data_IF_857662884339
#
_entry.id   IF_857662884339
#
_cell.length_a   1.000
_cell.length_b   1.000
_cell.length_c   1.000
_cell.angle_alpha   90.00
_cell.angle_beta   90.00
_cell.angle_gamma   90.00
#
_symmetry.space_group_name_H-M   'P 1'
#
loop_
_entity.id
_entity.type
_entity.pdbx_description
1 polymer ?
#
# COMPACT_ATOMS: atom_id res chain seq x y z
N UNK A 1 39.53 -4.41 0.05
CA UNK A 1 39.58 -4.03 1.36
C UNK A 1 38.72 -2.24 1.27
N UNK A 2 39.00 -1.33 1.16
CA UNK A 2 37.95 -0.27 1.00
C UNK A 2 36.53 -0.09 0.99
N UNK A 3 36.60 -0.60 -0.93
CA UNK A 3 35.45 -0.95 -1.19
C UNK A 3 34.46 -1.91 -0.99
N UNK A 4 34.64 -3.15 -0.09
CA UNK A 4 34.33 -4.44 0.10
C UNK A 4 33.42 -4.14 1.60
N UNK A 5 34.41 -3.08 2.46
CA UNK A 5 34.09 -2.43 3.41
C UNK A 5 32.62 -1.38 3.51
N UNK A 6 33.17 -0.76 2.45
CA UNK A 6 31.48 -0.01 1.72
C UNK A 6 30.68 -0.73 1.65
N UNK A 7 31.21 -1.78 0.81
CA UNK A 7 29.72 -2.68 0.64
C UNK A 7 29.28 -3.45 1.63
N UNK A 8 29.71 -4.01 2.22
CA UNK A 8 29.31 -4.37 3.71
C UNK A 8 28.77 -3.55 4.81
N UNK A 9 29.20 -2.17 4.82
CA UNK A 9 28.53 -1.66 5.61
C UNK A 9 26.85 -0.78 4.93
N UNK A 10 26.77 -0.81 3.62
CA UNK A 10 25.83 -0.08 2.69
C UNK A 10 24.78 -1.25 2.90
N UNK A 11 25.41 -2.73 2.63
CA UNK A 11 24.20 -3.91 2.96
C UNK A 11 23.98 -3.87 4.36
N UNK A 12 24.81 -3.75 5.89
CA UNK A 12 24.00 -3.83 7.20
C UNK A 12 23.44 -2.36 7.37
N UNK A 13 23.08 -1.26 6.59
CA UNK A 13 22.05 -0.43 6.61
C UNK A 13 21.03 -0.92 6.21
N UNK A 14 21.07 -1.35 4.70
CA UNK A 14 19.64 -1.45 3.90
C UNK A 14 19.16 -2.64 4.53
N UNK A 15 19.75 -3.87 4.73
CA UNK A 15 19.67 -5.16 5.89
C UNK A 15 18.60 -4.04 7.11
N UNK A 16 18.87 -3.52 7.79
CA UNK A 16 18.35 -2.58 8.65
C UNK A 16 17.04 -2.18 8.79
N UNK A 17 16.82 -1.32 7.37
CA UNK A 17 15.56 -0.73 7.19
C UNK A 17 14.54 -2.01 6.80
N UNK A 18 15.33 -2.61 5.91
CA UNK A 18 14.41 -4.00 5.36
C UNK A 18 13.91 -4.47 5.99
N UNK A 19 14.53 -5.11 7.52
CA UNK A 19 14.35 -6.25 8.44
C UNK A 19 13.28 -5.39 9.05
N UNK A 20 13.30 -4.23 9.65
CA UNK A 20 12.51 -3.56 10.12
C UNK A 20 11.14 -3.25 9.42
N UNK A 21 11.00 -2.89 8.24
CA UNK A 21 9.71 -2.71 7.70
C UNK A 21 9.09 -3.74 7.56
N UNK A 22 9.53 -4.96 7.27
CA UNK A 22 9.20 -6.10 6.60
C UNK A 22 9.51 -7.66 7.43
N UNK A 23 9.75 -7.62 8.72
CA UNK A 23 10.26 -8.84 9.38
C UNK A 23 9.90 -8.90 10.56
N UNK A 24 10.43 -7.03 11.10
CA UNK A 24 10.09 -6.73 12.77
C UNK A 24 9.01 -7.21 13.22
N UNK A 25 8.85 -8.01 14.71
CA UNK A 25 7.76 -8.57 15.25
C UNK A 25 7.91 -8.46 16.27
N UNK A 26 7.18 -8.66 17.24
CA UNK A 26 7.19 -9.15 18.81
C UNK A 26 8.30 -10.98 18.25
N UNK A 27 7.75 -11.97 17.87
CA UNK A 27 8.27 -13.02 17.52
C UNK A 27 9.65 -12.87 17.09
N UNK A 28 9.88 -12.29 15.90
CA UNK A 28 10.95 -11.72 15.62
C UNK A 28 12.15 -10.88 16.78
N UNK A 29 11.20 -10.14 17.93
CA UNK A 29 12.09 -9.53 18.82
C UNK A 29 12.25 -10.64 19.35
N UNK A 30 11.43 -11.69 19.91
CA UNK A 30 11.93 -12.68 20.77
C UNK A 30 13.05 -13.67 20.20
N UNK A 31 13.21 -13.55 18.88
CA UNK A 31 14.44 -14.31 17.92
C UNK A 31 15.51 -13.83 18.22
N UNK A 32 15.59 -12.34 18.38
CA UNK A 32 16.79 -11.47 18.54
C UNK A 32 17.08 -11.35 20.03
N UNK A 33 16.12 -11.21 20.84
CA UNK A 33 16.51 -10.66 22.25
C UNK A 33 16.28 -12.01 23.44
N UNK A 34 15.47 -13.18 23.07
CA UNK A 34 15.69 -14.28 23.62
C UNK A 34 14.75 -14.17 24.70
N UNK A 35 14.63 -14.35 26.30
CA UNK A 35 14.00 -13.91 27.09
C UNK A 35 14.13 -12.28 27.84
N UNK A 36 14.34 -11.76 27.54
CA UNK A 36 14.71 -10.07 27.86
C UNK A 36 13.56 -9.53 26.62
N UNK A 37 12.73 -10.23 25.26
CA UNK A 37 12.29 -9.86 24.89
C UNK A 37 10.83 -9.11 24.74
N UNK A 38 10.37 -9.37 25.77
CA UNK A 38 9.60 -7.99 26.72
C UNK A 38 9.64 -6.62 26.65
N UNK A 39 11.47 -7.02 27.10
CA UNK A 39 11.45 -5.55 27.64
C UNK A 39 11.55 -4.51 26.29
N UNK A 40 12.60 -5.38 25.32
CA UNK A 40 12.78 -4.98 23.85
C UNK A 40 11.65 -4.37 23.31
N UNK A 41 10.19 -5.51 23.41
CA UNK A 41 9.33 -5.16 22.62
C UNK A 41 8.73 -4.11 22.95
N UNK A 42 8.69 -3.80 24.49
CA UNK A 42 7.77 -2.77 25.29
C UNK A 42 8.56 -1.44 24.98
N UNK A 43 9.79 -1.48 24.98
CA UNK A 43 10.82 -0.08 24.32
C UNK A 43 10.22 0.03 22.64
N UNK A 44 10.26 -0.59 21.95
CA UNK A 44 10.07 -0.60 20.35
C UNK A 44 8.54 -0.12 20.36
N UNK A 45 7.22 -0.14 21.27
CA UNK A 45 5.70 0.13 21.07
C UNK A 45 6.04 1.45 22.07
N UNK A 46 6.88 1.75 23.09
CA UNK A 46 6.48 3.44 22.84
C UNK A 46 7.60 4.15 21.97
N UNK A 47 8.36 3.79 21.37
CA UNK A 47 8.86 4.28 20.21
C UNK A 47 7.80 4.92 18.84
N UNK A 48 6.73 3.60 18.81
CA UNK A 48 5.94 4.12 18.01
C UNK A 48 4.87 4.95 17.95
N UNK A 49 4.76 5.10 19.35
CA UNK A 49 3.60 5.39 19.99
C UNK A 49 4.33 7.12 20.01
N UNK A 50 5.49 7.23 19.39
CA UNK A 50 6.19 9.01 19.56
C UNK A 50 6.12 9.86 17.83
N UNK A 51 5.46 8.82 17.16
CA UNK A 51 5.22 9.32 15.82
C UNK A 51 5.12 8.18 14.63
N UNK A 52 4.79 8.33 13.37
CA UNK A 52 4.97 7.60 12.01
C UNK A 52 6.19 7.47 11.69
N UNK A 53 7.04 8.33 11.87
CA UNK A 53 8.54 8.56 11.45
C UNK A 53 9.73 8.42 12.59
N UNK A 54 10.63 7.87 12.41
CA UNK A 54 11.54 7.71 13.24
C UNK A 54 11.61 6.26 14.54
N UNK A 55 10.37 6.04 14.35
CA UNK A 55 10.13 4.73 15.46
C UNK A 55 11.99 3.86 15.47
N UNK A 56 12.36 3.60 14.01
CA UNK A 56 13.11 2.38 14.04
C UNK A 56 14.48 3.35 14.59
N UNK A 57 14.49 4.37 14.34
CA UNK A 57 15.92 5.35 14.43
C UNK A 57 15.98 5.71 16.02
N UNK A 58 14.94 5.99 16.35
CA UNK A 58 14.75 6.12 18.39
C UNK A 58 15.07 4.69 19.38
N UNK A 59 13.98 3.63 18.11
CA UNK A 59 14.50 2.42 18.94
C UNK A 59 16.36 1.86 18.98
N UNK A 60 16.47 2.27 17.57
CA UNK A 60 17.97 1.70 17.85
C UNK A 60 18.86 2.56 18.48
N UNK A 61 18.26 3.59 18.59
CA UNK A 61 18.91 5.02 19.66
C UNK A 61 19.13 4.34 20.90
N UNK A 62 17.82 3.94 21.15
CA UNK A 62 18.31 2.86 23.08
C UNK A 62 18.69 2.12 23.34
N UNK A 63 19.03 1.40 21.99
CA UNK A 63 19.94 -0.13 22.81
C UNK A 63 21.31 0.44 22.58
N UNK A 64 22.16 -0.52 23.39
CA UNK A 64 23.33 -0.59 23.71
C UNK A 64 24.16 -1.16 22.46
N UNK A 65 25.15 -1.05 22.33
CA UNK A 65 25.81 -1.42 20.83
C UNK A 65 25.94 -3.06 20.84
N UNK A 66 26.32 -3.92 22.03
CA UNK A 66 26.05 -5.17 22.05
C UNK A 66 24.70 -5.44 21.39
N UNK A 67 23.41 -4.60 21.52
CA UNK A 67 22.33 -5.21 21.43
C UNK A 67 21.98 -4.27 20.06
N UNK A 68 22.56 -3.38 19.28
CA UNK A 68 22.36 -2.92 17.92
C UNK A 68 23.21 -3.94 17.03
N UNK A 69 24.12 -4.35 17.60
CA UNK A 69 24.78 -5.43 16.81
C UNK A 69 24.48 -6.88 16.70
N UNK A 70 23.41 -7.49 17.67
CA UNK A 70 22.21 -8.76 17.57
C UNK A 70 21.00 -8.17 16.46
N UNK A 71 20.91 -6.92 16.34
CA UNK A 71 19.78 -6.87 15.55
C UNK A 71 20.35 -6.46 14.51
N UNK A 72 21.24 -5.66 14.24
CA UNK A 72 22.37 -6.24 13.00
C UNK A 72 21.97 -7.34 11.94
N UNK A 73 23.10 -7.96 13.29
CA UNK A 73 23.32 -8.96 12.28
C UNK A 73 22.22 -10.22 11.98
N UNK A 74 21.05 -10.04 12.61
CA UNK A 74 19.22 -10.62 12.44
C UNK A 74 19.12 -10.31 11.20
N UNK A 75 19.14 -9.02 10.96
CA UNK A 75 19.16 -8.19 9.72
C UNK A 75 19.84 -8.28 8.63
N UNK A 76 20.89 -8.93 8.64
CA UNK A 76 21.87 -9.02 8.13
C UNK A 76 21.83 -10.44 7.34
N UNK A 77 21.66 -11.52 8.53
CA UNK A 77 20.93 -13.07 7.82
C UNK A 77 20.13 -13.11 6.91
N UNK A 78 19.02 -12.20 6.87
CA UNK A 78 17.69 -12.28 6.10
C UNK A 78 17.48 -11.85 5.35
N UNK A 79 18.49 -10.93 4.68
CA UNK A 79 18.31 -9.86 3.79
C UNK A 79 19.25 -9.54 2.47
N UNK A 80 19.18 -10.42 1.25
CA UNK A 80 19.68 -10.85 0.44
C UNK A 80 20.08 -9.58 -0.77
N UNK A 81 20.17 -8.21 0.07
CA UNK A 81 20.64 -7.14 -0.99
C UNK A 81 19.83 -6.84 -1.98
N UNK A 82 18.24 -7.40 -2.18
CA UNK A 82 17.69 -6.86 -3.40
C UNK A 82 16.23 -6.81 -2.83
N UNK A 83 15.72 -7.24 -2.01
CA UNK A 83 14.32 -7.37 -1.67
C UNK A 83 14.10 -5.72 -1.27
N UNK A 84 12.59 -5.34 -1.13
CA UNK A 84 12.16 -4.10 -0.95
C UNK A 84 10.83 -4.40 -0.20
N UNK A 85 10.60 -2.78 0.74
CA UNK A 85 9.61 -2.86 1.46
C UNK A 85 8.45 -3.43 0.78
N UNK A 86 8.02 -4.89 1.42
CA UNK A 86 6.46 -4.99 0.81
C UNK A 86 5.32 -3.95 1.44
N UNK A 87 4.63 -3.67 0.41
CA UNK A 87 3.06 -2.57 0.74
C UNK A 87 2.33 -3.47 1.42
N UNK A 88 1.50 -3.07 2.09
CA UNK A 88 0.43 -3.33 2.78
C UNK A 88 -0.86 -4.45 1.84
N UNK A 89 -1.28 -5.52 2.48
CA UNK A 89 -2.43 -6.30 1.46
C UNK A 89 -3.44 -5.16 1.28
N UNK A 90 -4.20 -5.30 -0.14
CA UNK A 90 -5.08 -4.15 -0.47
C UNK A 90 -6.37 -3.73 0.44
N UNK A 91 -6.29 -5.17 1.27
CA UNK A 91 -7.48 -4.90 1.99
C UNK A 91 -7.06 -3.77 3.22
N UNK A 92 -5.81 -3.35 3.39
CA UNK A 92 -4.85 -2.26 4.45
C UNK A 92 -5.12 -0.90 4.14
N UNK A 93 -4.75 -1.06 2.33
CA UNK A 93 -4.34 0.09 1.94
C UNK A 93 -5.52 1.16 1.19
N UNK A 94 -5.78 2.47 2.33
CA UNK A 94 -6.86 2.92 2.00
C UNK A 94 -6.78 3.69 1.03
N UNK A 95 -7.72 4.16 -0.20
CA UNK A 95 -8.10 5.02 -1.27
C UNK A 95 -8.86 6.06 -1.05
N UNK A 96 -8.96 7.27 -1.94
CA UNK A 96 -10.25 8.26 -1.66
C UNK A 96 -11.26 7.31 -2.39
N UNK A 97 -12.38 7.84 -1.17
CA UNK A 97 -14.04 6.57 -1.65
C UNK A 97 -14.42 7.49 -3.24
N UNK A 98 -14.04 8.44 -3.23
CA UNK A 98 -14.45 9.02 -4.82
C UNK A 98 -13.76 9.23 -6.03
N UNK A 99 -12.22 8.74 -5.96
CA UNK A 99 -11.53 8.40 -7.19
C UNK A 99 -11.15 7.56 -7.19
N UNK A 100 -10.44 6.81 -6.03
CA UNK A 100 -10.02 5.13 -5.83
C UNK A 100 -8.43 5.66 -5.48
N UNK A 101 -7.98 7.16 -5.77
CA UNK A 101 -6.85 7.10 -5.88
C UNK A 101 -6.04 6.79 -4.39
N UNK A 102 -4.62 6.23 -4.42
CA UNK A 102 -3.98 6.29 -3.14
C UNK A 102 -3.25 7.29 -2.67
N UNK A 103 -3.03 8.40 -3.63
CA UNK A 103 -2.38 9.86 -3.41
C UNK A 103 -3.84 10.20 -2.64
N UNK A 104 -3.74 10.23 -1.47
CA UNK A 104 -4.04 10.41 -0.02
C UNK A 104 -3.32 11.22 0.94
N UNK A 105 -3.61 12.30 1.70
CA UNK A 105 -3.04 13.08 2.55
C UNK A 105 -3.83 13.63 3.90
N UNK A 106 -3.29 13.11 5.12
CA UNK A 106 -3.43 13.54 6.15
C UNK A 106 -2.80 14.90 6.91
N UNK A 107 -3.88 15.51 7.65
CA UNK A 107 -3.04 17.04 8.16
C UNK A 107 -2.29 16.22 9.86
N UNK A 108 -1.66 16.86 10.05
CA UNK A 108 -0.84 16.46 11.40
C UNK A 108 -0.17 17.87 12.14
N UNK A 109 -0.60 17.83 13.94
CA UNK A 109 0.12 18.74 14.67
C UNK A 109 1.49 18.13 14.57
N UNK A 110 2.13 18.83 13.98
CA UNK A 110 4.03 18.46 14.44
C UNK A 110 4.56 19.90 15.26
N UNK A 111 5.29 19.71 15.68
CA UNK A 111 6.46 20.53 16.42
C UNK A 111 7.38 21.61 15.55
N UNK A 112 6.83 22.50 15.45
CA UNK A 112 7.63 23.09 14.60
C UNK A 112 9.43 23.67 14.59
N UNK A 113 9.81 23.25 15.63
CA UNK A 113 11.32 23.21 16.41
C UNK A 113 11.65 22.21 16.14
N UNK A 114 11.24 20.56 16.80
CA UNK A 114 11.81 19.25 16.62
C UNK A 114 11.15 18.63 15.10
N UNK A 115 10.16 18.81 14.60
CA UNK A 115 9.87 18.34 13.51
C UNK A 115 9.09 17.02 14.22
N UNK A 116 8.73 16.83 15.50
CA UNK A 116 8.29 15.67 16.42
C UNK A 116 6.38 15.57 15.76
N UNK A 117 5.99 14.71 15.15
CA UNK A 117 4.97 14.50 15.17
C UNK A 117 3.64 14.38 16.83
N UNK A 118 2.79 15.09 16.61
CA UNK A 118 1.80 15.28 18.12
C UNK A 118 0.55 14.16 17.57
N UNK A 119 -0.28 14.30 17.13
CA UNK A 119 -1.22 13.60 16.53
C UNK A 119 -2.27 14.12 15.20
N UNK A 120 -2.85 13.09 14.81
CA UNK A 120 -3.25 13.64 13.22
C UNK A 120 -4.42 14.59 13.47
N UNK A 121 -4.88 15.43 12.74
CA UNK A 121 -6.11 16.22 12.59
C UNK A 121 -7.38 15.25 12.16
N UNK A 122 -8.40 15.17 13.03
CA UNK A 122 -9.60 14.25 12.96
C UNK A 122 -10.41 14.77 11.55
N UNK A 123 -10.56 13.51 10.77
CA UNK A 123 -11.19 13.98 9.36
C UNK A 123 -11.03 14.55 8.28
N UNK A 124 -9.66 15.25 8.38
CA UNK A 124 -9.30 16.01 7.24
C UNK A 124 -8.46 15.01 6.10
N UNK A 125 -8.78 14.46 5.57
CA UNK A 125 -8.04 13.33 3.98
C UNK A 125 -7.99 13.89 3.51
N UNK A 126 -7.64 14.54 2.87
CA UNK A 126 -7.13 15.68 1.42
C UNK A 126 -6.71 14.27 0.71
N UNK A 127 -7.62 14.36 -0.77
CA UNK A 127 -7.33 14.07 -2.13
C UNK A 127 -6.34 14.60 -3.43
N UNK A 128 -5.59 14.21 -3.49
CA UNK A 128 -4.26 15.16 -4.56
C UNK A 128 -4.75 15.30 -5.83
N UNK A 129 -5.96 14.51 -6.26
CA UNK A 129 -6.83 14.21 -6.93
C UNK A 129 -8.17 14.38 -7.67
N UNK A 130 -8.85 14.71 -6.30
CA UNK A 130 -10.08 15.51 -6.30
C UNK A 130 -9.93 17.22 -5.72
N UNK A 131 -8.41 17.09 -5.29
CA UNK A 131 -8.47 18.27 -4.83
C UNK A 131 -9.62 18.80 -3.86
N UNK A 132 -10.05 17.86 -3.14
CA UNK A 132 -11.17 18.28 -2.14
C UNK A 132 -10.80 17.35 -0.41
N UNK A 133 -11.80 17.54 0.45
CA UNK A 133 -11.42 16.67 2.17
C UNK A 133 -12.73 15.28 1.02
N UNK A 134 -12.08 14.34 1.18
CA UNK A 134 -12.55 13.21 1.29
C UNK A 134 -12.69 12.20 2.44
N UNK A 135 -13.82 11.39 1.62
CA UNK A 135 -13.25 9.92 2.97
C UNK A 135 -13.41 9.15 2.09
N UNK A 136 -12.61 8.05 2.85
CA UNK A 136 -11.88 6.82 2.52
C UNK A 136 -12.49 5.38 2.69
N UNK A 137 -12.22 4.78 1.70
CA UNK A 137 -12.12 2.74 2.27
C UNK A 137 -11.00 2.17 1.56
N UNK A 138 -11.08 1.05 1.75
CA UNK A 138 -10.16 0.25 1.53
C UNK A 138 -9.95 -0.13 0.14
N UNK A 139 -8.97 -0.19 -0.54
CA UNK A 139 -8.20 -0.79 -1.90
C UNK A 139 -9.16 -1.60 -2.56
N UNK A 140 -9.23 -2.83 -1.40
CA UNK A 140 -10.19 -4.07 -1.99
C UNK A 140 -11.97 -3.25 -2.01
N UNK A 141 -12.68 -2.73 -1.46
CA UNK A 141 -13.68 -2.20 -1.24
C UNK A 141 -13.41 -1.81 -2.60
N UNK A 142 -12.46 -1.18 -2.82
CA UNK A 142 -13.05 0.17 -4.37
C UNK A 142 -13.08 -0.88 -5.44
N UNK A 143 -12.01 -2.02 -5.25
CA UNK A 143 -11.60 -2.71 -6.41
C UNK A 143 -13.37 -3.82 -6.29
N UNK A 144 -13.69 -4.40 -5.45
CA UNK A 144 -15.17 -4.56 -5.42
C UNK A 144 -16.34 -4.01 -6.16
N UNK A 145 -16.30 -2.91 -5.78
CA UNK A 145 -17.12 -1.44 -6.79
C UNK A 145 -17.42 -1.44 -7.90
N UNK A 146 -15.75 -1.56 -8.92
CA UNK A 146 -15.16 -1.34 -9.73
C UNK A 146 -15.53 -2.80 -10.56
N UNK A 147 -15.30 -4.00 -9.96
CA UNK A 147 -15.98 -5.50 -10.40
C UNK A 147 -17.36 -5.34 -10.50
N UNK A 148 -18.33 -4.90 -9.29
CA UNK A 148 -19.76 -4.99 -9.66
C UNK A 148 -19.78 -4.24 -11.16
N UNK A 149 -19.59 -2.56 -10.89
CA UNK A 149 -19.76 -2.00 -11.88
C UNK A 149 -19.85 -2.47 -13.39
N UNK A 150 -18.31 -3.08 -13.47
CA UNK A 150 -18.42 -4.49 -14.52
C UNK A 150 -18.97 -4.94 -15.05
N UNK A 151 -19.51 -5.90 -14.54
CA UNK A 151 -20.86 -6.95 -14.26
C UNK A 151 -21.68 -6.47 -14.65
N UNK A 152 -22.00 -5.01 -14.40
CA UNK A 152 -23.71 -4.60 -14.86
C UNK A 152 -23.62 -4.15 -16.10
N UNK A 153 -22.84 -3.43 -16.93
CA UNK A 153 -22.54 -3.41 -17.92
C UNK A 153 -23.52 -4.38 -18.93
N UNK A 154 -24.08 -4.06 -20.24
CA UNK A 154 -24.77 -4.56 -21.34
C UNK A 154 -23.55 -5.22 -22.35
N UNK A 155 -23.66 -6.01 -23.20
CA UNK A 155 -23.20 -6.68 -24.11
C UNK A 155 -22.15 -5.36 -25.15
N UNK A 156 -23.42 -4.23 -25.21
CA UNK A 156 -23.19 -2.97 -26.38
C UNK A 156 -22.04 -1.87 -25.95
N UNK A 157 -22.13 -2.39 -24.19
CA UNK A 157 -21.20 -0.99 -23.58
C UNK A 157 -20.07 -2.18 -23.42
N UNK A 158 -19.62 -3.17 -23.40
CA UNK A 158 -18.64 -3.84 -22.94
C UNK A 158 -17.87 -4.35 -24.48
N UNK A 159 -18.86 -4.00 -26.13
CA UNK A 159 -17.97 -4.16 -26.84
C UNK A 159 -17.42 -2.81 -27.40
N UNK A 160 -17.66 -1.95 -26.07
CA UNK A 160 -17.53 -0.41 -26.86
C UNK A 160 -16.09 -0.08 -25.95
N UNK A 161 -16.42 -0.91 -24.28
CA UNK A 161 -15.44 -0.46 -23.76
C UNK A 161 -13.94 -1.32 -23.98
N UNK A 162 -14.21 -3.13 -24.34
CA UNK A 162 -12.76 -3.69 -24.58
C UNK A 162 -12.63 -3.73 -26.45
N UNK A 163 -13.45 -3.56 -27.13
CA UNK A 163 -13.19 -2.90 -28.53
C UNK A 163 -13.45 -4.51 -29.68
N UNK A 164 -13.69 -5.71 -28.44
CA UNK A 164 -14.47 -6.94 -28.62
C UNK A 164 -16.10 -6.81 -29.37
N UNK A 165 -16.07 -7.95 -30.39
CA UNK A 165 -17.43 -7.84 -30.84
C UNK A 165 -17.95 -9.20 -30.40
N UNK A 166 -19.04 -9.23 -30.34
CA UNK A 166 -19.92 -10.92 -29.70
C UNK A 166 -20.45 -11.45 -30.42
N UNK A 167 -20.26 -10.75 -32.50
CA UNK A 167 -20.40 -11.96 -33.35
C UNK A 167 -18.86 -12.57 -33.35
N UNK A 168 -17.99 -12.11 -33.10
CA UNK A 168 -16.41 -13.20 -33.35
C UNK A 168 -16.49 -14.23 -32.37
N UNK A 169 -17.69 -14.47 -31.39
CA UNK A 169 -17.76 -15.87 -30.74
C UNK A 169 -18.62 -16.11 -30.81
N UNK A 170 -19.66 -15.89 -31.92
CA UNK A 170 -20.73 -16.84 -31.89
C UNK A 170 -20.49 -17.83 -33.32
N UNK A 171 -20.58 -19.21 -32.66
CA UNK A 171 -20.39 -19.98 -33.57
C UNK A 171 -19.61 -20.72 -33.35
N UNK A 172 -18.85 -22.09 -32.90
CA UNK A 172 -18.34 -23.46 -33.04
C UNK A 172 -16.24 -23.43 -32.91
N UNK A 173 -16.24 -22.30 -32.79
CA UNK A 173 -14.49 -22.26 -32.75
C UNK A 173 -13.56 -21.72 -32.08
N UNK A 174 -14.45 -20.63 -30.85
CA UNK A 174 -13.42 -19.28 -29.99
C UNK A 174 -13.03 -20.21 -28.79
N UNK A 175 -13.45 -21.82 -28.38
CA UNK A 175 -13.48 -22.27 -27.25
C UNK A 175 -13.79 -21.44 -26.03
N UNK A 176 -14.39 -20.23 -25.90
CA UNK A 176 -14.43 -19.37 -25.03
C UNK A 176 -16.11 -18.13 -25.63
N UNK A 177 -16.37 -17.42 -24.41
CA UNK A 177 -17.94 -16.91 -25.13
C UNK A 177 -16.73 -15.52 -24.59
N UNK A 178 -17.88 -14.73 -25.58
CA UNK A 178 -17.64 -12.67 -25.40
C UNK A 178 -17.40 -12.55 -24.06
N UNK A 179 -18.18 -12.79 -23.45
CA UNK A 179 -18.33 -12.42 -21.39
C UNK A 179 -16.61 -12.89 -20.93
N UNK A 180 -16.28 -14.11 -21.26
CA UNK A 180 -14.92 -14.87 -20.78
C UNK A 180 -14.18 -14.06 -21.12
N UNK A 181 -14.05 -13.49 -22.24
CA UNK A 181 -12.89 -12.61 -23.20
C UNK A 181 -12.79 -11.32 -23.01
N UNK A 182 -14.34 -10.54 -22.59
CA UNK A 182 -14.00 -10.00 -21.82
C UNK A 182 -13.59 -9.33 -20.58
N UNK A 183 -14.01 -10.36 -19.91
CA UNK A 183 -13.37 -10.41 -18.58
C UNK A 183 -12.17 -10.65 -18.13
N UNK A 184 -11.72 -11.83 -19.29
CA UNK A 184 -10.16 -12.07 -18.94
C UNK A 184 -9.69 -10.37 -19.64
N UNK A 185 -9.96 -9.59 -20.37
CA UNK A 185 -9.79 -8.15 -20.79
C UNK A 185 -9.46 -7.55 -19.86
N UNK A 186 -10.77 -7.62 -18.72
CA UNK A 186 -10.69 -6.10 -17.57
C UNK A 186 -9.72 -7.09 -16.78
N UNK A 187 -9.86 -7.93 -16.50
CA UNK A 187 -8.30 -8.67 -15.44
C UNK A 187 -7.45 -8.48 -16.14
N UNK A 188 -6.98 -8.66 -17.03
CA UNK A 188 -5.77 -7.97 -17.42
C UNK A 188 -4.86 -6.42 -16.98
N UNK A 189 -5.92 -5.81 -16.66
CA UNK A 189 -5.49 -4.11 -16.37
C UNK A 189 -5.41 -4.43 -14.97
N UNK A 190 -4.15 -3.34 -14.78
CA UNK A 190 -3.96 -3.28 -13.54
C UNK A 190 -4.91 -1.86 -12.82
N UNK A 191 -4.68 -1.85 -11.75
CA UNK A 191 -5.64 -1.18 -10.52
C UNK A 191 -6.14 -0.01 -11.35
N UNK A 192 -4.99 1.11 -11.67
CA UNK A 192 -4.95 2.14 -12.17
C UNK A 192 -5.64 2.34 -13.41
N UNK A 193 -5.64 1.11 -14.87
CA UNK A 193 -6.47 1.23 -15.56
C UNK A 193 -7.30 0.91 -15.67
N UNK A 194 -8.22 -0.29 -14.44
CA UNK A 194 -9.38 -0.03 -14.06
C UNK A 194 -10.48 1.09 -13.93
N UNK A 195 -9.41 1.96 -12.81
CA UNK A 195 -10.10 3.19 -12.75
C UNK A 195 -10.36 3.70 -13.07
N UNK A 196 -9.34 3.97 -14.07
CA UNK A 196 -9.22 5.08 -15.41
C UNK A 196 -10.68 4.49 -16.21
N UNK A 197 -10.41 3.41 -16.33
CA UNK A 197 -11.89 3.34 -17.39
C UNK A 197 -13.16 3.14 -16.71
N UNK A 198 -13.29 3.26 -15.29
CA UNK A 198 -14.55 3.29 -14.23
C UNK A 198 -15.10 4.53 -14.12
N UNK A 199 -14.08 5.63 -14.06
CA UNK A 199 -14.11 6.68 -13.63
C UNK A 199 -14.57 7.47 -15.13
N UNK A 200 -13.96 7.38 -16.33
CA UNK A 200 -14.34 7.53 -17.41
C UNK A 200 -15.75 7.28 -17.80
N UNK A 201 -16.43 6.34 -17.63
CA UNK A 201 -17.38 6.13 -17.63
C UNK A 201 -18.77 5.57 -16.89
N UNK A 202 -18.80 5.84 -15.71
CA UNK A 202 -19.26 6.00 -14.54
C UNK A 202 -19.71 7.11 -14.30
N UNK A 203 -18.80 7.83 -14.20
CA UNK A 203 -18.90 9.54 -13.84
C UNK A 203 -20.44 10.24 -14.88
N UNK A 204 -20.38 9.80 -15.88
CA UNK A 204 -21.50 10.40 -16.42
C UNK A 204 -23.11 10.48 -15.96
N UNK A 205 -22.79 9.26 -14.68
CA UNK A 205 -24.16 9.58 -13.86
C UNK A 205 -24.24 10.22 -12.83
N UNK A 206 -23.36 11.12 -12.47
CA UNK A 206 -22.76 11.57 -10.86
C UNK A 206 -23.31 12.85 -11.53
N UNK A 207 -23.09 14.07 -12.44
CA UNK A 207 -23.36 15.12 -12.47
C UNK A 207 -24.98 15.71 -12.74
N UNK A 208 -25.81 14.62 -12.46
CA UNK A 208 -27.16 14.69 -12.94
C UNK A 208 -27.89 15.41 -11.42
N UNK A 209 -27.55 14.93 -10.65
CA UNK A 209 -27.89 14.79 -8.93
C UNK A 209 -27.22 16.43 -8.50
N UNK A 210 -27.03 17.20 -8.94
CA UNK A 210 -26.35 18.31 -8.12
C UNK A 210 -27.32 19.82 -8.63
N UNK A 211 -28.04 19.43 -9.39
CA UNK A 211 -29.09 20.67 -9.65
C UNK A 211 -30.44 20.17 -9.33
N UNK A 212 -30.53 20.39 -8.11
CA UNK A 212 -32.13 20.83 -7.28
C UNK A 212 -32.14 21.19 -5.99
#
# INVERSE_FOLDING_TARGET
MATEINNQMENAVSSFFYYIWNTWSEDECKVVYGEMYRHFWGKWSQMTDKGIFGAAERFYAELTDHYREKLVERAVSLYDGKARRKLPDDSKILVCSECGSTQIEIQAWVDVNTNEYHSDVDDDIWCLLCKDNVGTCTKHDYMEMMQEWWRSNNTDKLEYLTGLKASDFSSGNSGQTFTEAADEWWNSKSYDEKRNIYLANNQKQRHETEHY
#
